data_IF_889366564903
#
_entry.id   IF_889366564903
#
_cell.length_a   1.000
_cell.length_b   1.000
_cell.length_c   1.000
_cell.angle_alpha   90.00
_cell.angle_beta   90.00
_cell.angle_gamma   90.00
#
_symmetry.space_group_name_H-M   'P 1'
#
loop_
_entity.id
_entity.type
_entity.pdbx_description
1 polymer ?
#
# COMPACT_ATOMS: atom_id res chain seq x y z
N UNK A 1 10.67 8.98 5.32
CA UNK A 1 11.97 8.60 4.57
C UNK A 1 13.21 8.13 4.52
N UNK A 2 13.93 8.75 5.44
CA UNK A 2 14.97 8.51 5.61
C UNK A 2 15.08 7.32 7.03
N UNK A 3 14.27 6.95 7.59
CA UNK A 3 13.89 5.76 8.54
C UNK A 3 13.43 4.74 7.78
N UNK A 4 12.68 4.89 6.73
CA UNK A 4 11.93 3.54 5.59
C UNK A 4 13.14 3.16 5.02
N UNK A 5 14.04 4.09 4.39
CA UNK A 5 15.52 4.02 3.70
C UNK A 5 16.39 2.96 4.32
N UNK A 6 16.61 3.21 5.69
CA UNK A 6 17.52 2.71 6.69
C UNK A 6 17.16 1.17 6.77
N UNK A 7 15.56 0.98 7.18
CA UNK A 7 15.10 -0.53 7.61
C UNK A 7 15.46 -1.05 6.29
N UNK A 8 15.24 -0.59 5.05
CA UNK A 8 15.31 -1.01 3.52
C UNK A 8 16.75 -1.35 3.14
N UNK A 9 17.84 -1.02 3.63
CA UNK A 9 19.03 -0.84 3.42
C UNK A 9 19.39 -2.53 4.71
N UNK A 10 18.50 -2.94 5.88
CA UNK A 10 18.88 -3.33 6.39
C UNK A 10 18.25 -4.97 6.02
N UNK A 11 17.27 -5.17 4.93
CA UNK A 11 16.57 -5.97 4.10
C UNK A 11 17.40 -6.40 2.83
N UNK A 12 18.78 -5.38 2.78
CA UNK A 12 19.14 -5.66 1.19
C UNK A 12 18.91 -5.37 -0.10
N UNK A 13 17.71 -4.14 0.39
CA UNK A 13 16.73 -3.30 -0.55
C UNK A 13 17.29 -2.04 -1.15
N UNK A 14 18.76 -1.53 -0.60
CA UNK A 14 19.10 -0.18 -1.06
C UNK A 14 18.87 0.02 -2.49
N UNK A 15 19.19 -1.15 -3.55
CA UNK A 15 19.37 -0.84 -4.49
C UNK A 15 17.83 -0.37 -5.34
N UNK A 16 16.72 -0.23 -4.87
CA UNK A 16 15.98 0.08 -5.59
C UNK A 16 15.41 1.64 -4.22
N UNK A 17 15.83 0.69 -2.89
CA UNK A 17 14.97 2.01 -2.28
C UNK A 17 15.79 3.52 -1.97
N UNK A 18 16.97 3.31 -2.51
CA UNK A 18 17.69 5.11 -2.84
C UNK A 18 17.37 5.52 -4.15
N UNK A 19 17.21 5.09 -4.75
CA UNK A 19 16.05 5.43 -6.22
C UNK A 19 14.85 6.24 -5.33
N UNK A 20 14.01 5.56 -4.98
CA UNK A 20 12.81 5.97 -5.08
C UNK A 20 12.58 7.10 -3.67
N UNK A 21 11.49 7.86 -4.31
CA UNK A 21 11.36 9.30 -3.76
C UNK A 21 9.97 9.07 -3.31
N UNK A 22 8.95 8.25 -3.88
CA UNK A 22 7.51 8.25 -3.61
C UNK A 22 7.73 7.57 -2.36
N UNK A 23 7.49 7.97 -0.62
CA UNK A 23 6.66 6.59 0.23
C UNK A 23 5.96 5.97 0.24
N UNK A 24 5.13 5.45 -0.75
CA UNK A 24 3.96 4.58 -1.10
C UNK A 24 4.43 2.73 -1.61
N UNK A 25 5.32 3.05 -2.67
CA UNK A 25 6.34 2.69 -3.13
C UNK A 25 7.35 1.98 -2.04
N UNK A 26 8.20 2.69 -1.41
CA UNK A 26 8.93 2.07 -0.41
C UNK A 26 8.36 1.31 0.50
N UNK A 27 7.20 2.01 1.48
CA UNK A 27 6.11 1.02 1.93
C UNK A 27 5.75 -0.18 1.49
N UNK A 28 5.77 -0.22 0.38
CA UNK A 28 5.23 -1.38 -0.27
C UNK A 28 6.18 -2.45 -0.13
N UNK A 29 7.35 -1.97 -0.61
CA UNK A 29 8.54 -2.77 -1.01
C UNK A 29 8.94 -3.15 0.82
N UNK A 30 8.75 -2.21 1.69
CA UNK A 30 9.63 -2.92 2.97
C UNK A 30 7.92 -4.37 3.17
N UNK A 31 6.81 -3.43 3.09
CA UNK A 31 5.95 -4.68 3.36
C UNK A 31 5.77 -6.16 2.95
N UNK A 32 6.53 -6.01 1.62
CA UNK A 32 6.43 -7.30 0.54
C UNK A 32 7.74 -8.23 1.26
N UNK A 33 8.69 -7.53 1.49
CA UNK A 33 9.75 -8.12 1.84
C UNK A 33 10.25 -8.36 3.28
N UNK A 34 9.83 -7.30 4.43
CA UNK A 34 9.80 -7.34 5.67
C UNK A 34 8.47 -8.24 6.36
N UNK A 35 7.17 -8.11 5.50
CA UNK A 35 6.24 -8.56 6.52
C UNK A 35 5.74 -9.42 5.75
N UNK A 36 5.56 -9.98 4.62
CA UNK A 36 4.82 -10.63 3.82
C UNK A 36 5.68 -12.11 4.13
N UNK A 37 6.72 -12.25 4.14
CA UNK A 37 7.14 -13.71 4.08
C UNK A 37 7.33 -13.98 5.56
N UNK A 38 6.90 -13.10 6.82
CA UNK A 38 6.93 -13.48 7.93
C UNK A 38 5.39 -13.77 8.68
N UNK A 39 4.30 -13.35 7.95
CA UNK A 39 3.07 -14.14 8.32
C UNK A 39 2.65 -15.15 7.56
N UNK A 40 1.11 -15.24 8.13
CA UNK A 40 0.37 -16.42 7.31
C UNK A 40 0.65 -17.33 7.25
N UNK A 41 2.33 -18.25 8.19
CA UNK A 41 2.82 -19.18 8.50
C UNK A 41 1.85 -20.61 8.79
N UNK A 42 1.25 -20.66 9.71
CA UNK A 42 0.58 -21.69 10.57
C UNK A 42 -1.31 -21.44 10.05
N UNK A 43 -1.59 -20.23 10.35
CA UNK A 43 -2.84 -19.87 9.72
C UNK A 43 -3.20 -18.55 9.52
N UNK A 44 -4.20 -18.35 8.30
CA UNK A 44 -4.42 -16.83 7.35
C UNK A 44 -4.22 -16.03 8.46
N UNK A 45 -3.52 -14.91 7.94
CA UNK A 45 -3.29 -13.51 8.76
C UNK A 45 -3.89 -12.34 8.10
N UNK A 46 -4.81 -11.46 8.47
CA UNK A 46 -5.49 -10.42 8.38
C UNK A 46 -3.87 -9.23 7.87
N UNK A 47 -3.90 -8.53 7.80
CA UNK A 47 -3.20 -7.09 7.78
C UNK A 47 -4.87 -6.25 7.15
N UNK A 48 -4.62 -5.19 7.88
CA UNK A 48 -6.03 -4.17 7.85
C UNK A 48 -5.29 -2.90 8.12
N UNK A 49 -6.61 -1.47 7.94
CA UNK A 49 -6.07 -0.46 7.68
C UNK A 49 -4.33 0.21 7.12
N UNK A 50 -4.58 -0.47 6.29
CA UNK A 50 -3.50 0.08 5.22
C UNK A 50 -3.65 1.75 5.33
N UNK A 51 -2.26 2.53 5.06
CA UNK A 51 -1.99 4.03 4.89
C UNK A 51 -3.26 4.14 3.52
N UNK A 52 -3.38 5.31 4.53
CA UNK A 52 -4.35 6.39 3.42
C UNK A 52 -4.72 6.41 1.97
N UNK A 53 -2.96 6.94 1.84
CA UNK A 53 -2.67 6.96 0.53
C UNK A 53 -2.64 5.15 -0.26
N UNK A 54 -2.80 4.33 -0.04
CA UNK A 54 -2.91 3.20 -0.27
C UNK A 54 -4.24 2.32 -0.51
N UNK A 55 -5.21 3.48 0.00
CA UNK A 55 -6.78 3.60 0.04
C UNK A 55 -7.42 2.53 -1.33
N UNK A 56 -6.71 2.65 -2.42
CA UNK A 56 -7.81 2.38 -3.53
C UNK A 56 -9.07 2.64 -3.78
N UNK A 57 -10.21 2.22 -3.69
CA UNK A 57 -11.68 2.43 -3.95
C UNK A 57 -11.90 2.12 -2.60
N UNK A 58 -10.96 2.15 -1.53
CA UNK A 58 -11.69 2.19 0.24
C UNK A 58 -11.75 3.81 0.54
N UNK A 59 -12.84 3.74 1.58
CA UNK A 59 -12.80 4.41 2.47
C UNK A 59 -11.71 4.92 3.25
N UNK A 60 -11.28 5.69 3.44
CA UNK A 60 -10.64 6.39 4.50
C UNK A 60 -11.53 6.36 5.84
N UNK A 61 -10.65 5.93 7.14
CA UNK A 61 -11.04 5.51 8.22
C UNK A 61 -11.45 6.85 8.64
N UNK A 62 -12.39 7.21 9.86
CA UNK A 62 -13.71 8.14 10.77
C UNK A 62 -12.86 8.46 12.06
N UNK A 63 -11.66 7.59 12.53
CA UNK A 63 -11.46 7.03 13.53
C UNK A 63 -10.05 7.93 13.20
N UNK A 64 -8.78 7.30 12.52
CA UNK A 64 -7.45 7.20 12.20
C UNK A 64 -7.66 7.88 11.03
N UNK A 65 -7.62 9.01 10.08
CA UNK A 65 -7.71 9.37 9.17
C UNK A 65 -5.75 9.26 8.38
N UNK A 66 -5.18 8.78 8.75
CA UNK A 66 -3.58 8.14 7.97
C UNK A 66 -4.39 6.49 7.46
N UNK A 67 -5.33 5.68 7.44
CA UNK A 67 -5.29 4.94 7.51
C UNK A 67 -6.83 4.40 6.64
N UNK A 68 -6.65 3.62 5.65
CA UNK A 68 -8.04 3.09 4.90
C UNK A 68 -8.88 2.02 5.50
N UNK A 69 -9.91 1.56 4.95
CA UNK A 69 -11.04 0.97 5.55
C UNK A 69 -10.67 -0.42 4.41
N UNK A 70 -8.96 -0.58 4.54
CA UNK A 70 -8.96 -2.41 3.46
C UNK A 70 -7.88 -2.50 3.97
N UNK A 71 -8.17 -3.83 3.85
CA UNK A 71 -7.40 -5.27 4.68
C UNK A 71 -6.92 -6.47 2.76
N UNK A 72 -6.05 -7.01 3.55
CA UNK A 72 -5.50 -7.99 2.31
C UNK A 72 -5.44 -9.41 3.86
N UNK A 73 -5.15 -10.54 2.39
CA UNK A 73 -5.24 -11.90 3.84
C UNK A 73 -4.63 -12.60 3.28
N UNK A 74 -3.01 -13.35 3.89
CA UNK A 74 -2.33 -13.55 3.43
C UNK A 74 -2.26 -15.08 4.44
N UNK A 75 -2.05 -15.67 3.53
CA UNK A 75 -1.73 -17.54 3.65
C UNK A 75 -0.60 -18.63 3.30
N UNK A 76 0.81 -19.24 4.02
CA UNK A 76 1.84 -19.62 2.93
C UNK A 76 2.34 -19.05 2.20
N UNK A 77 2.55 -17.86 2.34
CA UNK A 77 3.62 -16.77 1.23
C UNK A 77 2.73 -16.09 0.34
N UNK A 78 1.58 -16.37 0.21
CA UNK A 78 0.28 -16.05 -0.63
C UNK A 78 -0.61 -14.92 -0.62
N UNK A 79 -0.92 -14.32 -1.15
CA UNK A 79 -2.20 -12.88 -1.27
C UNK A 79 -3.21 -13.85 -1.57
N UNK A 80 -4.48 -14.12 -0.45
CA UNK A 80 -5.16 -15.00 -0.99
C UNK A 80 -6.75 -14.14 -0.98
N UNK A 81 -6.56 -13.02 -1.10
CA UNK A 81 -7.97 -11.88 -0.91
C UNK A 81 -7.38 -10.12 -0.36
N UNK A 82 -7.93 -9.52 -1.47
CA UNK A 82 -7.97 -8.19 -1.04
C UNK A 82 -9.45 -7.93 -0.93
N UNK A 83 -9.69 -6.57 0.17
CA UNK A 83 -11.10 -6.36 0.51
C UNK A 83 -11.14 -4.75 0.92
N UNK A 84 -11.93 -4.36 1.10
CA UNK A 84 -12.45 -3.11 1.46
C UNK A 84 -13.71 -2.38 1.81
N UNK A 85 -13.71 -1.48 2.47
CA UNK A 85 -15.21 -0.82 2.86
C UNK A 85 -15.38 0.24 1.56
N UNK A 86 -16.08 0.17 0.59
CA UNK A 86 -16.55 0.43 -0.73
C UNK A 86 -16.51 2.01 -0.14
N UNK A 87 -15.38 3.18 -1.13
CA UNK A 87 -15.68 4.72 -1.41
C UNK A 87 -17.37 4.57 -1.79
N UNK A 88 -18.34 5.31 -1.93
CA UNK A 88 -19.75 5.57 -1.54
C UNK A 88 -19.83 6.70 -2.65
N UNK A 89 -18.87 8.10 -1.91
CA UNK A 89 -19.11 9.03 -2.48
C UNK A 89 -18.21 9.38 -4.15
N UNK A 90 -19.02 9.53 -5.15
CA UNK A 90 -18.85 9.45 -6.67
C UNK A 90 -18.14 10.56 -6.93
N UNK A 91 -18.21 11.75 -6.10
CA UNK A 91 -17.07 12.99 -6.71
C UNK A 91 -15.53 13.07 -5.72
N UNK A 92 -15.77 12.32 -4.32
CA UNK A 92 -14.26 11.85 -4.16
C UNK A 92 -13.57 10.87 -5.14
N UNK A 93 -14.40 9.72 -5.48
CA UNK A 93 -14.12 8.60 -6.56
C UNK A 93 -13.54 9.26 -7.98
N UNK A 94 -13.92 10.19 -8.08
CA UNK A 94 -13.56 11.41 -9.71
C UNK A 94 -12.13 11.44 -9.03
N UNK A 95 -12.36 11.92 -7.91
CA UNK A 95 -10.64 12.96 -7.76
C UNK A 95 -9.97 12.15 -7.63
N UNK A 96 -9.90 11.12 -7.25
CA UNK A 96 -9.06 9.98 -6.95
C UNK A 96 -8.53 9.53 -8.60
N UNK A 97 -9.63 9.18 -9.56
CA UNK A 97 -9.20 8.92 -10.63
C UNK A 97 -8.25 10.34 -11.38
N UNK A 98 -8.64 10.95 -11.17
CA UNK A 98 -8.19 12.41 -12.04
C UNK A 98 -6.53 12.14 -11.17
N UNK A 99 -6.67 12.05 -9.86
CA UNK A 99 -4.63 12.02 -9.54
C UNK A 99 -4.03 11.22 -9.55
N UNK A 100 -4.66 9.68 -10.07
CA UNK A 100 -4.53 8.44 -10.55
C UNK A 100 -3.81 8.36 -12.05
N UNK A 101 -4.22 9.41 -12.77
CA UNK A 101 -4.05 9.72 -14.22
C UNK A 101 -3.27 10.28 -14.17
N UNK A 102 -2.74 11.54 -13.24
CA UNK A 102 -1.80 12.41 -13.41
C UNK A 102 -0.67 11.50 -12.67
N UNK A 103 -0.26 10.70 -11.61
CA UNK A 103 0.37 10.05 -11.16
C UNK A 103 1.12 9.37 -12.43
N UNK A 104 0.28 8.38 -13.27
CA UNK A 104 0.61 8.00 -14.62
C UNK A 104 1.29 8.90 -15.34
N UNK A 105 0.60 9.74 -15.79
CA UNK A 105 1.31 10.68 -17.04
C UNK A 105 2.61 11.24 -16.28
N UNK A 106 3.16 11.14 -14.91
CA UNK A 106 4.51 11.66 -14.33
C UNK A 106 5.29 10.52 -14.46
N UNK A 107 5.05 9.11 -14.69
CA UNK A 107 5.56 8.05 -15.04
C UNK A 107 5.65 7.77 -16.31
N UNK A 108 4.86 8.48 -17.13
CA UNK A 108 5.07 8.03 -18.98
C UNK A 108 4.44 6.61 -18.89
N UNK A 109 3.30 6.48 -18.26
CA UNK A 109 2.44 5.48 -18.31
C UNK A 109 0.65 6.05 -19.16
N UNK A 110 0.67 5.17 -19.96
CA UNK A 110 -0.66 5.48 -20.28
C UNK A 110 -1.73 5.54 -19.64
N UNK A 111 -3.15 6.46 -19.87
CA UNK A 111 -3.68 7.20 -18.96
C UNK A 111 -5.27 5.52 -19.72
#
# INVERSE_FOLDING_TARGET
KTQLREVAAKLDLSNVADTEEDPDPLLQLLFTFGVEPNIGKEKPTFVYHFPASQASLAQISTEDHRVAERFEVYYKGIELANGFHELTDAREQQQRFEQDNRKRAARGLPQ
#
